data_IF_325262346912
#
_entry.id   IF_325262346912
#
_cell.length_a   1.000
_cell.length_b   1.000
_cell.length_c   1.000
_cell.angle_alpha   90.00
_cell.angle_beta   90.00
_cell.angle_gamma   90.00
#
_symmetry.space_group_name_H-M   'P 1'
#
loop_
_entity.id
_entity.type
_entity.pdbx_description
1 polymer ?
#
# COMPACT_ATOMS: atom_id res chain seq x y z
N UNK A 1 -1.08 -11.06 21.92
CA UNK A 1 -2.08 -10.00 22.00
C UNK A 1 -1.56 -8.62 20.94
N UNK A 2 -0.81 -8.40 19.95
CA UNK A 2 -0.20 -7.06 19.57
C UNK A 2 -1.38 -6.37 18.85
N UNK A 3 -1.37 -4.78 20.06
CA UNK A 3 -2.08 -3.87 19.74
C UNK A 3 -0.96 -2.88 19.31
N UNK A 4 -2.55 -2.81 17.73
CA UNK A 4 -1.60 -1.87 16.75
C UNK A 4 -1.87 -0.65 17.21
N UNK A 5 -1.54 0.40 18.02
CA UNK A 5 -1.09 1.57 18.33
C UNK A 5 -1.32 2.99 17.03
N UNK A 6 -2.42 2.64 16.58
CA UNK A 6 -2.71 3.93 15.71
C UNK A 6 -3.85 4.32 16.35
N UNK A 7 -3.60 5.54 17.14
CA UNK A 7 -4.63 6.21 17.64
C UNK A 7 -6.32 6.76 17.59
N UNK A 8 -6.13 6.70 16.24
CA UNK A 8 -7.32 7.78 15.14
C UNK A 8 -8.16 6.35 14.62
N UNK A 9 -7.67 5.49 14.36
CA UNK A 9 -8.60 4.23 14.27
C UNK A 9 -9.43 3.53 15.07
N UNK A 10 -9.86 4.47 15.72
CA UNK A 10 -10.85 3.41 17.10
C UNK A 10 -12.07 2.95 16.41
N UNK A 11 -12.06 1.76 15.93
CA UNK A 11 -13.14 1.05 15.63
C UNK A 11 -13.58 1.24 14.06
N UNK A 12 -12.94 1.45 12.85
CA UNK A 12 -13.43 1.35 11.69
C UNK A 12 -12.34 0.43 10.78
N UNK A 13 -12.65 -0.28 9.89
CA UNK A 13 -11.74 -0.69 9.31
C UNK A 13 -10.61 -0.05 8.55
N UNK A 14 -9.15 -0.19 8.65
CA UNK A 14 -8.35 1.14 8.02
C UNK A 14 -8.31 0.63 6.55
N UNK A 15 -8.68 1.95 6.00
CA UNK A 15 -8.79 1.77 4.49
C UNK A 15 -7.32 1.70 3.23
N UNK A 16 -6.93 1.07 1.97
CA UNK A 16 -5.92 1.05 1.85
C UNK A 16 -5.63 3.07 1.26
N UNK A 17 -6.74 3.77 1.14
CA UNK A 17 -6.19 4.91 0.53
C UNK A 17 -5.53 6.06 1.67
N UNK A 18 -6.46 5.89 2.70
CA UNK A 18 -5.73 6.17 4.33
C UNK A 18 -4.38 5.96 3.93
N UNK A 19 -3.86 4.15 4.32
CA UNK A 19 -2.42 4.32 4.64
C UNK A 19 -1.86 4.81 3.49
N UNK A 20 -2.44 4.57 1.82
CA UNK A 20 -0.97 5.43 0.87
C UNK A 20 -1.50 6.59 1.45
N UNK A 21 -1.84 7.59 1.79
CA UNK A 21 -2.30 9.01 2.11
C UNK A 21 -0.91 9.54 3.17
N UNK A 22 -0.85 8.51 4.00
CA UNK A 22 0.22 9.01 5.51
C UNK A 22 1.39 8.38 4.88
N UNK A 23 1.48 7.30 3.70
CA UNK A 23 2.58 7.15 3.21
C UNK A 23 3.42 8.02 2.51
N UNK A 24 2.49 8.59 1.75
CA UNK A 24 2.89 9.55 0.71
C UNK A 24 3.35 11.29 1.67
N UNK A 25 3.14 11.16 2.98
CA UNK A 25 3.01 12.16 3.73
C UNK A 25 4.30 12.05 4.37
N UNK A 26 4.38 10.97 4.84
CA UNK A 26 5.51 10.87 4.84
C UNK A 26 6.91 10.70 3.96
N UNK A 27 6.45 10.42 2.56
CA UNK A 27 7.83 10.48 1.43
C UNK A 27 8.25 11.73 1.43
N UNK A 28 7.52 12.95 1.79
CA UNK A 28 7.34 14.55 1.55
C UNK A 28 8.52 15.22 2.04
N UNK A 29 8.55 14.35 3.42
CA UNK A 29 9.31 14.68 4.18
C UNK A 29 11.38 14.00 3.83
N UNK A 30 11.16 13.15 3.14
CA UNK A 30 12.26 11.98 3.15
C UNK A 30 12.99 11.85 1.77
N UNK A 31 12.16 12.13 0.48
CA UNK A 31 12.12 11.65 -0.51
C UNK A 31 11.18 12.47 -2.09
N UNK A 32 11.24 13.94 -1.86
CA UNK A 32 9.85 14.15 -2.39
C UNK A 32 10.14 14.26 -4.14
N UNK A 33 11.37 13.93 -4.41
CA UNK A 33 11.80 14.04 -6.04
C UNK A 33 10.79 12.33 -6.55
N UNK A 34 10.30 12.00 -5.81
CA UNK A 34 9.80 10.26 -6.08
C UNK A 34 8.45 10.23 -5.80
N UNK A 35 8.23 11.18 -5.03
CA UNK A 35 6.60 11.01 -4.26
C UNK A 35 5.21 10.94 -5.48
N UNK A 36 5.79 12.17 -6.69
CA UNK A 36 4.46 12.23 -7.60
C UNK A 36 4.57 11.13 -8.60
N UNK A 37 5.76 10.26 -8.32
CA UNK A 37 5.21 8.94 -9.21
C UNK A 37 4.83 7.84 -8.84
N UNK A 38 5.15 7.81 -7.17
CA UNK A 38 4.76 6.97 -6.26
C UNK A 38 2.96 6.61 -6.37
N UNK A 39 2.80 8.35 -6.09
CA UNK A 39 1.17 9.07 -5.85
C UNK A 39 0.29 8.63 -6.69
N UNK A 40 0.99 8.75 -8.04
CA UNK A 40 0.11 8.04 -9.22
C UNK A 40 -0.04 6.49 -9.42
N UNK A 41 1.24 5.73 -9.35
CA UNK A 41 1.00 4.37 -8.73
C UNK A 41 0.50 3.65 -7.78
N UNK A 42 0.34 4.15 -6.85
CA UNK A 42 -0.51 3.87 -5.30
C UNK A 42 -2.11 4.08 -5.84
N UNK A 43 -2.29 5.08 -6.39
CA UNK A 43 -3.34 5.69 -7.09
C UNK A 43 -4.44 4.70 -7.60
N UNK A 44 -3.89 4.61 -8.60
CA UNK A 44 -3.69 3.02 -9.59
C UNK A 44 -4.14 1.71 -8.94
N UNK A 45 -3.33 1.51 -8.29
CA UNK A 45 -3.49 0.56 -7.10
C UNK A 45 -4.71 0.58 -6.17
N UNK A 46 -5.08 1.34 -5.70
CA UNK A 46 -6.12 1.87 -4.81
C UNK A 46 -7.30 1.39 -5.63
N UNK A 47 -7.43 2.62 -6.57
CA UNK A 47 -8.34 2.28 -7.97
C UNK A 47 -8.82 1.00 -8.39
N UNK A 48 -7.54 0.04 -8.89
CA UNK A 48 -7.85 -1.04 -9.12
C UNK A 48 -8.09 -2.63 -7.88
N UNK A 49 -8.03 -1.94 -6.78
CA UNK A 49 -8.58 -2.39 -5.34
C UNK A 49 -10.10 -2.60 -5.39
N UNK A 50 -10.11 -0.94 -5.17
CA UNK A 50 -11.72 -0.61 -5.13
C UNK A 50 -12.55 -0.83 -6.34
N UNK A 51 -12.52 -1.06 -7.19
CA UNK A 51 -13.28 -1.58 -8.63
C UNK A 51 -13.26 -3.11 -8.86
N UNK A 52 -11.74 -3.58 -8.05
CA UNK A 52 -12.11 -5.18 -7.66
C UNK A 52 -13.10 -5.88 -6.63
N UNK A 53 -13.65 -4.99 -5.77
CA UNK A 53 -13.89 -5.17 -4.75
C UNK A 53 -15.49 -4.22 -5.09
N UNK A 54 -15.85 -3.52 -5.58
CA UNK A 54 -17.43 -2.63 -5.63
C UNK A 54 -17.73 -1.54 -4.32
N UNK A 55 -16.15 -1.61 -3.67
CA UNK A 55 -16.14 -0.62 -2.93
C UNK A 55 -14.69 -0.25 -2.42
N UNK A 56 -14.55 1.00 -1.21
CA UNK A 56 -13.62 1.23 -1.04
C UNK A 56 -12.76 -0.02 -0.07
N UNK A 57 -11.30 -0.13 -0.76
CA UNK A 57 -10.76 -1.40 -0.40
C UNK A 57 -10.16 -1.20 0.87
N UNK A 58 -10.35 -2.05 1.98
CA UNK A 58 -9.92 -2.13 3.35
C UNK A 58 -8.15 -2.34 2.90
N UNK A 59 -7.35 -2.06 4.08
CA UNK A 59 -5.94 -2.42 4.09
C UNK A 59 -5.85 -3.95 3.84
N UNK A 60 -7.01 -4.28 4.37
CA UNK A 60 -6.62 -5.87 4.75
C UNK A 60 -6.48 -6.72 3.35
N UNK A 61 -6.78 -5.72 2.24
CA UNK A 61 -7.02 -6.53 0.60
C UNK A 61 -6.36 -6.53 -0.12
N UNK A 62 -5.14 -5.71 0.72
CA UNK A 62 -3.75 -5.67 0.08
C UNK A 62 -3.16 -6.94 0.30
N UNK A 63 -3.17 -7.98 -0.83
CA UNK A 63 -3.08 -9.51 -0.88
C UNK A 63 -1.77 -9.44 -2.23
N UNK A 64 -1.02 -10.35 -2.11
CA UNK A 64 -0.03 -10.89 -3.02
C UNK A 64 -0.81 -10.97 -4.17
N UNK A 65 -1.93 -11.53 -4.18
CA UNK A 65 -2.92 -11.66 -5.24
C UNK A 65 -3.19 -10.73 -6.05
N UNK A 66 -3.93 -9.59 -5.46
CA UNK A 66 -4.29 -8.55 -5.72
C UNK A 66 -2.74 -7.34 -6.20
N UNK A 67 -2.02 -7.18 -5.78
CA UNK A 67 -1.00 -6.92 -6.14
C UNK A 67 -0.24 -6.76 -7.30
N UNK A 68 -0.68 -8.54 -7.61
CA UNK A 68 0.35 -9.08 -8.52
C UNK A 68 -0.68 -9.04 -9.54
N UNK A 69 -2.05 -9.03 -9.33
CA UNK A 69 -3.03 -8.31 -10.90
C UNK A 69 -2.89 -6.70 -11.20
N UNK A 70 -2.53 -6.11 -9.96
CA UNK A 70 -2.64 -4.68 -10.29
C UNK A 70 -1.01 -4.66 -11.16
N UNK A 71 -0.09 -5.08 -11.28
CA UNK A 71 1.26 -5.44 -11.28
C UNK A 71 1.62 -5.88 -12.92
N UNK A 72 0.48 -6.44 -13.36
CA UNK A 72 0.09 -6.75 -15.14
C UNK A 72 -0.67 -6.05 -15.56
N UNK A 73 -1.27 -4.76 -14.92
CA UNK A 73 -1.73 -3.74 -15.60
C UNK A 73 -0.95 -3.00 -16.02
N UNK A 74 0.34 -2.54 -15.09
CA UNK A 74 1.32 -1.12 -15.00
C UNK A 74 1.83 -1.30 -16.23
N UNK A 75 2.13 -0.30 -17.07
CA UNK A 75 3.61 -0.16 -18.07
C UNK A 75 4.73 -0.29 -17.39
N UNK A 76 4.66 0.86 -16.23
CA UNK A 76 6.09 1.04 -15.45
C UNK A 76 6.33 -0.17 -14.07
N UNK A 77 6.65 -1.39 -14.89
CA UNK A 77 6.23 -2.61 -13.55
C UNK A 77 7.69 -2.51 -12.50
N UNK A 78 8.84 -2.27 -12.96
CA UNK A 78 9.80 -1.87 -12.15
C UNK A 78 9.49 -0.79 -10.93
N UNK A 79 8.71 0.18 -11.69
CA UNK A 79 8.90 1.58 -10.53
C UNK A 79 7.73 0.98 -9.63
N UNK A 80 6.48 0.34 -10.32
CA UNK A 80 5.37 -0.10 -9.18
C UNK A 80 5.72 -1.06 -8.32
N UNK A 81 6.93 -2.15 -8.60
CA UNK A 81 7.31 -3.49 -7.41
C UNK A 81 8.14 -2.43 -6.75
N UNK A 82 9.11 -1.24 -6.88
CA UNK A 82 9.71 -0.75 -6.05
C UNK A 82 8.72 0.46 -5.20
N UNK A 83 7.52 0.70 -5.70
CA UNK A 83 6.56 2.15 -4.83
C UNK A 83 5.92 0.63 -3.90
N UNK A 84 5.25 -0.40 -4.49
CA UNK A 84 4.43 -1.44 -3.66
C UNK A 84 5.34 -1.99 -2.44
N UNK A 85 7.03 -2.53 -2.53
CA UNK A 85 7.67 -2.84 -1.67
C UNK A 85 8.41 -1.65 -0.50
N UNK A 86 8.47 -0.34 -1.20
CA UNK A 86 8.91 0.46 0.20
C UNK A 86 7.49 1.16 0.93
N UNK A 87 6.01 0.80 0.11
CA UNK A 87 5.01 1.35 0.81
C UNK A 87 4.86 0.02 2.19
N UNK A 88 4.93 -1.03 1.66
CA UNK A 88 4.88 -2.55 2.25
C UNK A 88 5.58 -2.84 3.63
N UNK A 89 7.03 -2.01 3.24
CA UNK A 89 8.07 -1.83 4.24
C UNK A 89 7.71 -0.82 5.78
N UNK A 90 7.20 0.32 4.70
CA UNK A 90 5.87 1.02 5.85
C UNK A 90 4.90 0.71 6.28
N UNK A 91 4.15 0.13 5.71
CA UNK A 91 3.08 -0.85 6.98
C UNK A 91 3.62 -1.41 8.11
N UNK A 92 4.51 -2.30 7.77
CA UNK A 92 5.24 -3.22 8.77
C UNK A 92 5.99 -2.31 9.70
N UNK A 93 6.46 -1.25 9.06
CA UNK A 93 7.59 -0.62 10.29
C UNK A 93 6.46 0.26 11.07
N UNK A 94 5.74 0.67 10.83
CA UNK A 94 4.59 1.54 11.39
C UNK A 94 2.85 0.67 12.42
N UNK A 95 3.42 -0.69 11.85
CA UNK A 95 2.50 -1.04 12.68
C UNK A 95 0.85 -1.46 11.89
N UNK A 96 0.99 -0.77 10.77
CA UNK A 96 -0.44 -0.99 9.91
C UNK A 96 -0.98 -2.29 9.56
N UNK A 97 0.27 -2.90 9.58
CA UNK A 97 0.49 -4.25 9.11
C UNK A 97 1.33 -5.59 10.56
N UNK A 98 0.69 -6.43 11.05
CA UNK A 98 1.35 -7.61 11.53
C UNK A 98 2.67 -8.43 11.00
N UNK A 99 2.61 -8.99 9.59
CA UNK A 99 3.58 -8.89 9.07
C UNK A 99 3.49 -8.60 7.55
N UNK A 100 4.72 -8.81 6.61
CA UNK A 100 4.50 -8.44 5.59
C UNK A 100 4.13 -8.94 4.52
N UNK A 101 2.47 -8.10 3.84
CA UNK A 101 1.83 -9.31 3.42
C UNK A 101 2.33 -9.66 1.62
N UNK A 102 3.39 -9.13 1.19
CA UNK A 102 4.01 -9.40 -0.06
C UNK A 102 5.10 -9.81 0.00
N UNK A 103 5.92 -10.99 0.89
CA UNK A 103 6.53 -11.64 0.89
C UNK A 103 7.21 -12.58 0.41
N UNK A 104 6.07 -12.97 -0.63
CA UNK A 104 6.51 -14.11 -2.07
C UNK A 104 6.64 -13.48 -3.27
N UNK A 105 6.49 -12.11 -3.20
CA UNK A 105 7.08 -11.02 -4.17
C UNK A 105 8.95 -10.66 -4.52
N UNK A 106 9.60 -10.87 -3.09
CA UNK A 106 10.94 -11.07 -3.19
C UNK A 106 11.70 -11.94 -3.38
N UNK A 107 11.41 -13.09 -4.09
CA UNK A 107 12.18 -14.35 -4.15
C UNK A 107 12.18 -14.81 -5.43
N UNK A 108 12.14 -14.02 -6.69
CA UNK A 108 12.94 -14.41 -7.81
C UNK A 108 14.32 -13.78 -8.04
#
# INVERSE_FOLDING_TARGET
MFTSASPWIVGREALLTDAVDDFLHEMTRRKPWVRRRYEALLGELVEHLDAALERPAPLTALSYRHANAWLKTTDDRALAERALADFTDYLVKWGWLGAHPLRQLQAV
#
